data_IF_666298220428
#
_entry.id   IF_666298220428
#
_cell.length_a   1.000
_cell.length_b   1.000
_cell.length_c   1.000
_cell.angle_alpha   90.00
_cell.angle_beta   90.00
_cell.angle_gamma   90.00
#
_symmetry.space_group_name_H-M   'P 1'
#
loop_
_entity.id
_entity.type
_entity.pdbx_description
1 polymer ?
#
# COMPACT_ATOMS: atom_id res chain seq x y z
N UNK A 1 13.00 -24.49 -4.34
CA UNK A 1 13.28 -23.23 -5.21
C UNK A 1 13.18 -21.94 -4.43
N UNK A 2 14.16 -21.94 -3.09
CA UNK A 2 13.54 -21.21 -1.67
C UNK A 2 14.35 -20.87 -0.86
N UNK A 3 15.82 -20.30 -2.66
CA UNK A 3 16.91 -19.34 -2.21
C UNK A 3 16.83 -17.89 -3.03
N UNK A 4 16.17 -17.02 -3.35
CA UNK A 4 15.70 -16.22 -4.48
C UNK A 4 15.93 -14.79 -3.19
N UNK A 5 15.07 -14.57 -2.24
CA UNK A 5 14.72 -13.56 -1.76
C UNK A 5 15.46 -13.14 -0.52
N UNK A 6 16.58 -13.17 -0.54
CA UNK A 6 17.10 -12.22 0.23
C UNK A 6 16.96 -10.39 -0.23
N UNK A 7 16.97 -9.49 0.53
CA UNK A 7 17.66 -8.34 0.28
C UNK A 7 17.71 -7.96 -0.97
N UNK A 8 17.62 -7.21 -2.37
CA UNK A 8 18.49 -6.93 -3.11
C UNK A 8 19.95 -6.75 -3.56
N UNK A 9 20.10 -6.00 -1.69
CA UNK A 9 21.57 -5.71 -1.71
C UNK A 9 22.36 -7.03 -0.78
N UNK A 10 21.64 -7.79 -0.48
CA UNK A 10 21.85 -9.29 0.40
C UNK A 10 22.49 -10.42 -0.80
N UNK A 11 21.81 -10.15 -1.60
CA UNK A 11 22.64 -10.97 -3.22
C UNK A 11 23.36 -10.73 -3.56
N UNK A 12 23.98 -8.88 -3.50
CA UNK A 12 25.18 -8.56 -3.70
C UNK A 12 26.57 -9.34 -3.47
N UNK A 13 26.42 -9.33 -1.96
CA UNK A 13 27.43 -9.79 -1.79
C UNK A 13 27.64 -11.38 -1.53
N UNK A 14 26.63 -12.06 -2.39
CA UNK A 14 26.85 -13.24 -2.38
C UNK A 14 27.96 -13.47 -3.32
N UNK A 15 27.82 -12.74 -4.34
CA UNK A 15 28.34 -12.64 -5.77
C UNK A 15 29.90 -12.12 -5.71
N UNK A 16 30.18 -10.78 -5.14
CA UNK A 16 31.14 -10.07 -5.05
C UNK A 16 31.36 -9.30 -3.93
N UNK A 17 32.28 -9.41 -2.96
CA UNK A 17 32.88 -8.70 -2.03
C UNK A 17 33.79 -7.33 -1.88
N UNK A 18 34.22 -7.16 -3.09
CA UNK A 18 35.18 -6.33 -3.19
C UNK A 18 34.29 -4.93 -4.12
N UNK A 19 33.18 -5.01 -4.25
CA UNK A 19 32.22 -4.24 -5.28
C UNK A 19 32.01 -2.92 -3.92
N UNK A 20 31.56 -1.84 -4.74
CA UNK A 20 31.44 -0.40 -3.70
C UNK A 20 30.11 -0.30 -3.35
N UNK A 21 29.31 -1.49 -3.92
CA UNK A 21 27.88 -1.49 -2.78
C UNK A 21 28.41 -2.21 -1.56
N UNK A 22 28.80 -3.04 -1.78
CA UNK A 22 29.36 -3.92 -1.34
C UNK A 22 30.19 -3.10 0.25
N UNK A 23 30.45 -1.91 0.34
CA UNK A 23 31.18 -1.47 1.14
C UNK A 23 30.64 -0.12 1.52
N UNK A 24 29.33 0.20 1.24
CA UNK A 24 28.18 1.00 1.24
C UNK A 24 26.50 0.28 1.78
N UNK A 25 26.47 -1.10 2.25
CA UNK A 25 26.22 -1.98 2.58
C UNK A 25 25.03 -1.47 3.62
N UNK A 26 25.74 -1.28 4.60
CA UNK A 26 24.81 -0.65 5.63
C UNK A 26 23.71 0.70 5.18
N UNK A 27 24.48 1.44 4.49
CA UNK A 27 23.64 2.93 4.15
C UNK A 27 22.58 2.62 3.51
N UNK A 28 22.85 1.52 2.10
CA UNK A 28 21.73 1.16 0.85
C UNK A 28 20.65 0.10 2.00
N UNK A 29 21.05 -0.89 2.87
CA UNK A 29 20.07 -1.63 3.48
C UNK A 29 19.62 -0.91 4.22
N UNK A 30 20.02 0.31 5.64
CA UNK A 30 18.82 1.33 5.74
C UNK A 30 17.91 1.69 4.85
N UNK A 31 18.93 2.22 3.90
CA UNK A 31 17.96 2.96 2.76
C UNK A 31 16.59 2.45 2.38
N UNK A 32 16.45 0.96 1.94
CA UNK A 32 15.70 0.17 1.39
C UNK A 32 14.89 -0.36 2.88
N UNK A 33 15.19 -0.40 4.06
CA UNK A 33 14.30 -0.99 5.23
C UNK A 33 13.03 0.74 5.81
N UNK A 34 14.12 1.45 5.70
CA UNK A 34 13.39 2.81 6.40
C UNK A 34 12.10 2.90 4.69
N UNK A 35 11.97 2.78 3.62
CA UNK A 35 11.27 2.99 2.49
C UNK A 35 10.16 1.84 2.45
N UNK A 36 10.30 0.54 3.08
CA UNK A 36 9.75 -0.62 3.31
C UNK A 36 8.94 -0.74 4.97
N UNK A 37 9.43 0.17 5.39
CA UNK A 37 8.85 0.22 6.93
C UNK A 37 7.33 1.34 6.40
N UNK A 38 7.73 2.61 5.37
CA UNK A 38 6.85 3.79 4.98
C UNK A 38 5.62 2.74 4.22
N UNK A 39 6.03 1.99 3.69
CA UNK A 39 4.68 1.56 2.74
C UNK A 39 4.22 0.41 2.88
N UNK A 40 5.09 -0.43 3.88
CA UNK A 40 4.27 -1.81 4.22
C UNK A 40 2.86 -1.40 4.81
N UNK A 41 2.52 -0.47 5.08
CA UNK A 41 1.21 -0.28 6.30
C UNK A 41 0.37 0.16 4.69
N UNK A 42 0.54 1.02 3.94
CA UNK A 42 -0.31 1.42 2.53
C UNK A 42 -0.24 0.00 2.10
N UNK A 43 0.79 -0.97 1.51
CA UNK A 43 0.34 -2.17 1.21
C UNK A 43 -0.44 -3.27 1.84
N UNK A 44 -0.41 -3.61 3.05
CA UNK A 44 -1.48 -4.59 3.54
C UNK A 44 -2.60 -4.13 3.38
N UNK A 45 -3.08 -2.61 3.68
CA UNK A 45 -4.10 -1.68 3.42
C UNK A 45 -4.93 -2.02 1.91
N UNK A 46 -3.56 -2.14 1.20
CA UNK A 46 -4.44 -2.34 -0.63
C UNK A 46 -4.68 -3.86 -0.52
N UNK A 47 -4.04 -4.79 -0.33
CA UNK A 47 -4.66 -6.05 -0.08
C UNK A 47 -5.65 -6.21 0.66
N UNK A 48 -5.88 -5.90 1.61
CA UNK A 48 -6.96 -6.01 2.52
C UNK A 48 -8.45 -5.30 1.50
N UNK A 49 -8.73 -4.00 0.96
CA UNK A 49 -9.14 -3.27 -0.01
C UNK A 49 -9.96 -4.46 -1.09
N UNK A 50 -8.75 -4.83 -1.70
CA UNK A 50 -8.83 -5.58 -3.38
C UNK A 50 -9.92 -6.75 -2.66
N UNK A 51 -9.48 -7.48 -1.38
CA UNK A 51 -10.51 -8.45 -0.87
C UNK A 51 -11.41 -8.42 -0.04
N UNK A 52 -12.26 -6.74 -0.12
CA UNK A 52 -13.23 -6.58 0.81
C UNK A 52 -14.40 -6.80 1.01
N UNK A 53 -14.79 -7.61 0.04
CA UNK A 53 -16.33 -7.78 -0.18
C UNK A 53 -16.06 -9.49 0.94
N UNK A 54 -15.46 -10.47 0.87
CA UNK A 54 -14.70 -11.46 1.66
C UNK A 54 -14.30 -11.44 3.36
N UNK A 55 -13.08 -10.26 2.86
CA UNK A 55 -12.16 -10.40 3.61
C UNK A 55 -10.64 -11.06 3.42
N UNK A 56 -9.75 -10.55 4.27
CA UNK A 56 -8.87 -11.74 4.25
C UNK A 56 -8.00 -11.95 5.08
N UNK A 57 -7.15 -13.12 5.39
CA UNK A 57 -6.34 -13.56 6.75
C UNK A 57 -5.34 -13.39 6.58
N UNK A 58 -4.18 -13.27 7.72
CA UNK A 58 -2.84 -12.82 7.56
C UNK A 58 -1.79 -13.37 6.75
N UNK A 59 -2.20 -14.97 6.45
CA UNK A 59 -0.94 -16.03 5.44
C UNK A 59 -1.52 -15.41 4.55
N UNK A 60 -2.98 -15.31 3.70
CA UNK A 60 -3.07 -14.59 2.28
C UNK A 60 -2.59 -13.26 2.36
N UNK A 61 -2.33 -12.25 3.15
CA UNK A 61 -2.31 -11.01 3.09
C UNK A 61 -0.55 -11.17 2.72
N UNK A 62 0.56 -12.38 3.39
CA UNK A 62 1.56 -11.96 3.10
C UNK A 62 1.73 -12.69 1.90
N UNK A 63 1.00 -13.86 1.60
CA UNK A 63 1.45 -14.51 0.37
C UNK A 63 0.87 -13.69 -0.93
N UNK A 64 -0.17 -12.67 -1.08
CA UNK A 64 -0.88 -11.59 -1.67
C UNK A 64 0.08 -10.67 -1.97
N UNK A 65 0.91 -10.23 -0.96
CA UNK A 65 2.04 -8.82 -0.85
C UNK A 65 3.14 -9.77 -1.79
N UNK A 66 3.64 -10.89 -1.36
CA UNK A 66 4.23 -11.30 -2.01
C UNK A 66 4.38 -12.18 -3.73
N UNK A 67 3.53 -12.63 -3.94
CA UNK A 67 2.91 -12.65 -5.38
C UNK A 67 2.79 -11.08 -6.35
N UNK A 68 2.08 -10.47 -5.51
CA UNK A 68 1.58 -9.31 -6.56
C UNK A 68 2.70 -8.36 -6.51
N UNK A 69 4.03 -8.46 -5.95
CA UNK A 69 5.31 -7.45 -5.74
C UNK A 69 6.36 -8.02 -6.14
N UNK A 70 6.15 -9.39 -6.55
CA UNK A 70 7.37 -10.28 -7.78
C UNK A 70 8.36 -10.33 -6.67
N UNK A 71 8.12 -11.12 -4.99
CA UNK A 71 8.67 -11.09 -4.36
C UNK A 71 9.50 -9.70 -3.60
N UNK A 72 9.49 -8.77 -4.13
CA UNK A 72 10.18 -7.64 -3.77
C UNK A 72 10.18 -6.80 -2.37
N UNK A 73 8.82 -7.17 -1.98
CA UNK A 73 8.23 -6.50 -1.09
C UNK A 73 7.74 -7.83 -0.05
N UNK A 74 8.84 -8.25 0.63
CA UNK A 74 8.39 -9.29 1.59
C UNK A 74 8.15 -8.57 3.10
N UNK A 75 6.97 -8.82 3.83
CA UNK A 75 6.97 -8.98 5.20
C UNK A 75 6.75 -10.04 5.99
N UNK A 76 7.57 -10.20 7.00
CA UNK A 76 7.35 -11.66 7.80
C UNK A 76 6.43 -11.36 8.65
N UNK A 77 6.01 -12.36 9.76
CA UNK A 77 4.56 -12.47 10.63
C UNK A 77 4.91 -11.23 11.75
N UNK A 78 6.04 -10.91 12.17
CA UNK A 78 6.60 -10.43 13.30
C UNK A 78 6.18 -9.02 12.96
N UNK A 79 6.27 -8.64 12.09
CA UNK A 79 5.94 -7.22 11.53
C UNK A 79 4.41 -7.11 11.03
N UNK A 80 3.96 -7.96 10.33
CA UNK A 80 2.49 -7.81 9.82
C UNK A 80 1.65 -8.02 11.21
N UNK A 81 1.23 -9.23 12.16
CA UNK A 81 0.76 -8.78 12.83
C UNK A 81 0.33 -7.45 14.13
N UNK A 82 1.52 -6.75 14.38
CA UNK A 82 1.92 -5.95 15.03
C UNK A 82 0.93 -4.38 14.48
N UNK A 83 0.84 -4.30 13.01
CA UNK A 83 0.27 -3.60 12.05
C UNK A 83 -1.43 -3.91 12.56
N UNK A 84 -1.53 -5.17 11.83
CA UNK A 84 -2.90 -5.35 11.77
C UNK A 84 -3.77 -4.76 13.18
N UNK A 85 -2.81 -5.90 14.35
CA UNK A 85 -3.12 -5.01 15.86
C UNK A 85 -3.37 -3.50 15.88
N UNK A 86 -2.65 -3.01 15.38
CA UNK A 86 -2.86 -1.38 15.56
C UNK A 86 -3.85 -0.82 15.12
N UNK A 87 -3.80 -1.31 13.67
CA UNK A 87 -4.88 -0.41 12.87
C UNK A 87 -6.05 -1.23 13.37
N UNK A 88 -6.41 -2.51 13.59
CA UNK A 88 -7.87 -2.45 14.11
C UNK A 88 -8.05 -1.63 15.76
N UNK A 89 -6.86 -1.66 16.51
CA UNK A 89 -6.65 -0.78 17.71
C UNK A 89 -7.22 0.62 17.46
N UNK A 90 -7.35 1.03 16.37
CA UNK A 90 -7.18 2.44 15.70
C UNK A 90 -8.61 2.99 15.17
N UNK A 91 -9.75 1.70 14.73
CA UNK A 91 -10.22 1.35 14.22
C UNK A 91 -10.94 1.93 12.63
N UNK A 92 -9.25 1.62 11.86
CA UNK A 92 -9.00 1.18 10.56
C UNK A 92 -9.30 0.10 9.98
N UNK A 93 -9.19 -0.94 10.77
CA UNK A 93 -9.78 -2.57 10.31
C UNK A 93 -10.63 -2.85 11.70
N UNK A 94 -11.85 -3.77 10.73
CA UNK A 94 -12.61 -4.82 11.44
C UNK A 94 -12.46 -6.10 11.47
N UNK A 95 -12.19 -7.03 12.39
CA UNK A 95 -12.34 -8.39 11.96
C UNK A 95 -13.36 -9.57 12.60
N UNK A 96 -13.38 -10.71 11.48
CA UNK A 96 -14.20 -11.41 12.07
C UNK A 96 -13.25 -13.08 12.22
N UNK A 97 -13.99 -13.77 13.40
CA UNK A 97 -13.42 -15.07 13.54
C UNK A 97 -14.39 -16.16 12.58
N UNK A 98 -13.91 -16.46 11.57
CA UNK A 98 -14.48 -17.23 10.47
C UNK A 98 -13.77 -18.55 10.66
N UNK A 99 -14.61 -19.96 10.54
CA UNK A 99 -14.26 -21.76 10.90
C UNK A 99 -14.42 -21.54 9.15
N UNK A 100 -13.58 -21.77 8.32
CA UNK A 100 -13.09 -22.52 7.24
C UNK A 100 -12.14 -23.78 7.39
N UNK A 101 -12.23 -24.71 6.73
CA UNK A 101 -12.02 -26.42 6.57
C UNK A 101 -11.27 -26.62 7.79
N UNK A 102 -12.42 -26.29 8.63
CA UNK A 102 -11.54 -26.77 10.19
C UNK A 102 -10.85 -26.13 11.19
N UNK A 103 -9.57 -24.80 10.38
CA UNK A 103 -9.32 -24.13 10.80
C UNK A 103 -9.95 -22.46 11.52
N UNK A 104 -9.70 -21.77 12.58
CA UNK A 104 -9.92 -20.86 13.16
C UNK A 104 -9.37 -19.74 12.20
N UNK A 105 -9.87 -18.77 11.27
CA UNK A 105 -8.97 -17.86 11.26
C UNK A 105 -9.33 -16.44 11.31
N UNK A 106 -8.53 -15.59 11.73
CA UNK A 106 -9.19 -14.19 11.66
C UNK A 106 -9.38 -13.67 10.36
N UNK A 107 -10.29 -12.45 10.27
CA UNK A 107 -10.41 -12.50 8.83
C UNK A 107 -10.48 -10.90 9.28
N UNK A 108 -10.08 -9.87 7.89
CA UNK A 108 -9.92 -8.45 8.23
C UNK A 108 -10.35 -7.97 7.15
N UNK A 109 -10.89 -6.79 7.18
CA UNK A 109 -11.55 -5.80 6.84
C UNK A 109 -11.49 -4.14 6.84
N UNK A 110 -11.48 -4.02 5.60
CA UNK A 110 -11.67 -2.25 6.40
C UNK A 110 -13.12 -1.84 6.58
N UNK A 111 -12.78 -0.89 7.52
CA UNK A 111 -14.14 0.07 7.99
C UNK A 111 -14.37 1.18 7.01
N UNK A 112 -15.15 1.86 7.11
CA UNK A 112 -15.65 3.00 6.30
C UNK A 112 -14.63 4.41 6.92
N UNK A 113 -13.93 4.23 7.69
CA UNK A 113 -13.12 5.13 8.46
C UNK A 113 -11.48 5.01 7.66
N UNK A 114 -11.24 3.27 7.29
CA UNK A 114 -10.25 2.62 7.22
C UNK A 114 -10.06 3.18 5.86
N UNK A 115 -11.02 2.79 4.74
CA UNK A 115 -11.56 3.14 3.37
C UNK A 115 -10.67 4.07 3.40
N UNK A 116 -11.28 5.82 3.99
CA UNK A 116 -10.65 7.07 3.68
C UNK A 116 -9.63 6.97 4.17
N UNK A 117 -9.29 6.46 5.19
CA UNK A 117 -7.73 6.80 5.30
C UNK A 117 -6.72 6.13 4.36
N UNK A 118 -6.80 4.90 3.90
CA UNK A 118 -6.49 3.95 2.60
C UNK A 118 -6.35 5.19 1.03
N UNK A 119 -7.21 5.27 0.85
CA UNK A 119 -7.26 6.45 -0.09
C UNK A 119 -6.82 7.71 -0.04
N UNK A 120 -6.33 8.16 1.07
CA UNK A 120 -5.77 9.31 1.35
C UNK A 120 -4.85 9.34 1.60
N UNK A 121 -4.28 7.87 1.73
CA UNK A 121 -2.13 7.33 1.41
C UNK A 121 -2.33 7.18 0.57
N UNK A 122 -3.19 6.31 -0.17
CA UNK A 122 -2.63 5.93 -1.47
C UNK A 122 -2.35 7.60 -2.50
N UNK A 123 -3.68 7.93 -2.24
CA UNK A 123 -3.57 9.18 -3.34
C UNK A 123 -2.27 10.08 -2.97
N UNK A 124 -1.72 10.70 -1.60
CA UNK A 124 -0.78 11.22 -1.44
C UNK A 124 0.61 10.16 -1.53
N UNK A 125 0.65 9.16 -2.07
CA UNK A 125 1.84 8.46 -2.14
C UNK A 125 1.71 8.49 -3.89
N UNK A 126 0.68 8.30 -4.88
CA UNK A 126 0.48 8.76 -6.24
C UNK A 126 1.01 9.71 -6.65
N UNK A 127 0.34 10.71 -5.75
CA UNK A 127 1.06 12.36 -6.53
C UNK A 127 2.26 12.63 -5.95
N UNK A 128 2.96 11.95 -4.95
CA UNK A 128 4.46 12.23 -4.75
C UNK A 128 5.22 11.56 -5.67
N UNK A 129 5.22 10.25 -5.84
CA UNK A 129 5.47 9.46 -7.02
C UNK A 129 5.95 10.40 -8.51
N UNK A 130 4.22 10.77 -8.68
CA UNK A 130 3.70 11.26 -9.91
C UNK A 130 4.85 13.04 -10.23
N UNK A 131 4.92 13.42 -8.75
CA UNK A 131 6.00 14.58 -9.14
C UNK A 131 7.74 14.63 -9.09
N UNK A 132 7.83 13.41 -8.22
CA UNK A 132 9.13 12.99 -8.46
C UNK A 132 9.56 12.10 -9.03
N UNK A 133 8.57 11.59 -10.22
CA UNK A 133 9.16 10.67 -11.55
C UNK A 133 9.90 11.78 -12.23
N UNK A 134 9.92 12.74 -12.64
CA UNK A 134 10.82 13.77 -13.52
C UNK A 134 12.12 13.77 -13.03
N UNK A 135 12.15 13.24 -11.72
CA UNK A 135 13.70 13.15 -10.92
C UNK A 135 14.32 11.85 -11.00
N UNK A 136 13.56 11.06 -11.75
CA UNK A 136 14.10 9.34 -11.24
C UNK A 136 13.74 8.75 -12.39
N UNK A 137 13.79 7.34 -12.63
CA UNK A 137 13.20 6.89 -14.03
C UNK A 137 12.24 5.65 -13.57
N UNK A 138 11.22 6.76 -13.20
CA UNK A 138 9.98 6.15 -12.82
C UNK A 138 8.71 6.42 -13.49
N UNK A 139 7.60 5.73 -14.34
CA UNK A 139 6.37 5.81 -15.10
C UNK A 139 5.75 5.62 -14.14
N UNK A 140 4.92 6.93 -14.22
CA UNK A 140 3.56 6.84 -13.36
C UNK A 140 2.29 7.34 -14.22
N UNK A 141 0.57 6.08 -14.67
CA UNK A 141 -0.21 6.28 -15.07
C UNK A 141 -1.01 6.69 -13.87
N UNK A 142 -1.68 7.63 -14.01
CA UNK A 142 -2.78 7.81 -12.79
C UNK A 142 -4.41 7.48 -13.93
N UNK A 143 -4.56 6.68 -13.37
CA UNK A 143 -6.12 6.47 -13.76
C UNK A 143 -7.40 7.62 -13.74
N UNK A 144 -7.29 8.79 -14.34
CA UNK A 144 -7.57 9.56 -14.32
C UNK A 144 -9.24 9.59 -15.24
N UNK A 145 -9.66 8.65 -15.38
CA UNK A 145 -10.82 7.76 -16.14
C UNK A 145 -12.05 7.17 -14.99
N UNK A 146 -11.08 7.17 -13.77
CA UNK A 146 -11.96 6.70 -12.70
C UNK A 146 -11.73 7.31 -11.51
N UNK A 147 -10.70 8.07 -11.12
CA UNK A 147 -10.39 8.77 -9.94
C UNK A 147 -9.79 10.03 -10.46
N UNK A 148 -10.44 10.77 -9.24
CA UNK A 148 -9.91 12.46 -9.08
C UNK A 148 -8.89 12.45 -7.67
N UNK A 149 -7.46 12.62 -8.05
CA UNK A 149 -6.90 13.15 -7.05
C UNK A 149 -7.11 14.64 -6.24
N UNK A 150 -7.60 15.14 -5.02
CA UNK A 150 -7.63 16.36 -4.60
C UNK A 150 -6.55 17.08 -4.40
N UNK A 151 -6.59 18.29 -5.20
CA UNK A 151 -5.62 18.96 -5.46
C UNK A 151 -4.64 19.52 -4.43
N UNK A 152 -5.50 19.42 -2.89
CA UNK A 152 -5.15 20.09 -1.85
C UNK A 152 -4.45 19.18 -1.13
N UNK A 153 -5.20 18.04 -0.91
CA UNK A 153 -4.40 17.06 -0.14
C UNK A 153 -4.30 15.83 -0.84
N UNK A 154 -4.26 15.12 -1.90
CA UNK A 154 -3.83 14.47 -2.85
C UNK A 154 -4.97 12.92 -2.84
N UNK A 155 -6.00 13.39 -1.67
CA UNK A 155 -6.84 12.55 -1.70
C UNK A 155 -7.57 11.42 -2.81
N UNK A 156 -7.32 10.59 -3.11
CA UNK A 156 -8.13 9.59 -3.94
C UNK A 156 -9.45 9.98 -3.95
N UNK A 157 -10.17 9.89 -5.00
CA UNK A 157 -11.64 10.28 -4.70
C UNK A 157 -12.05 9.63 -6.16
N UNK A 158 -13.08 8.51 -5.72
CA UNK A 158 -14.06 7.74 -6.81
C UNK A 158 -15.06 8.95 -7.61
N UNK A 159 -14.59 9.07 -9.12
CA UNK A 159 -15.57 10.04 -9.84
C UNK A 159 -17.00 9.08 -9.97
N UNK A 160 -17.00 7.86 -10.15
CA UNK A 160 -18.32 7.28 -9.91
C UNK A 160 -19.55 7.99 -8.97
N UNK A 161 -18.72 8.16 -7.91
CA UNK A 161 -19.74 8.24 -6.79
C UNK A 161 -20.18 10.44 -6.97
N UNK A 162 -21.70 10.34 -7.43
CA UNK A 162 -21.75 11.34 -7.88
C UNK A 162 -22.21 12.35 -6.93
N UNK A 163 -22.38 11.91 -5.74
CA UNK A 163 -22.66 12.95 -4.54
C UNK A 163 -21.78 13.77 -3.67
N UNK A 164 -20.53 13.45 -4.16
CA UNK A 164 -19.48 13.89 -3.25
C UNK A 164 -18.93 15.49 -3.54
N UNK A 165 -19.23 16.22 -3.55
CA UNK A 165 -19.04 17.83 -3.34
C UNK A 165 -17.97 18.24 -3.05
N UNK A 166 -16.91 17.67 -1.84
CA UNK A 166 -16.10 18.32 -1.21
C UNK A 166 -15.40 16.77 -0.87
N UNK A 167 -13.42 17.41 -0.92
CA UNK A 167 -12.78 16.05 -0.52
C UNK A 167 -13.07 15.68 0.95
N UNK A 168 -13.31 14.22 1.12
CA UNK A 168 -13.88 13.82 2.52
C UNK A 168 -12.72 14.05 3.51
N UNK A 169 -11.18 13.93 2.71
CA UNK A 169 -10.13 14.19 3.49
C UNK A 169 -9.68 15.54 4.56
N UNK A 170 -9.99 16.65 3.24
CA UNK A 170 -9.76 17.99 3.56
C UNK A 170 -10.94 19.21 3.46
N UNK A 171 -11.64 18.78 3.04
CA UNK A 171 -12.84 19.78 2.54
C UNK A 171 -13.00 20.67 1.44
N UNK A 172 -11.97 20.55 0.70
CA UNK A 172 -11.80 20.78 -0.72
C UNK A 172 -12.99 20.78 -1.22
N UNK A 173 -13.35 21.79 -2.08
CA UNK A 173 -14.56 21.44 -3.17
C UNK A 173 -14.34 20.85 -4.30
N UNK A 174 -14.97 20.27 -4.63
CA UNK A 174 -14.49 19.27 -6.06
C UNK A 174 -15.19 19.01 -7.25
N UNK A 175 -16.13 19.87 -6.45
CA UNK A 175 -17.70 19.65 -8.05
C UNK A 175 -17.16 20.19 -9.34
N UNK A 176 -16.49 21.55 -9.30
CA UNK A 176 -15.56 22.27 -10.47
C UNK A 176 -14.53 21.20 -11.33
N UNK A 177 -14.14 19.98 -10.49
CA UNK A 177 -12.97 19.16 -11.30
C UNK A 177 -13.88 18.25 -11.52
N UNK A 178 -14.90 17.56 -11.27
CA UNK A 178 -15.63 16.53 -11.68
C UNK A 178 -16.07 16.83 -13.11
N UNK A 179 -16.33 18.54 -13.03
CA UNK A 179 -17.47 18.24 -14.64
C UNK A 179 -16.15 18.67 -15.77
N UNK A 180 -14.68 18.46 -15.77
CA UNK A 180 -13.67 18.66 -16.54
C UNK A 180 -13.50 17.36 -17.00
N UNK A 181 -13.76 16.00 -16.38
CA UNK A 181 -13.20 14.22 -16.39
C UNK A 181 -14.44 14.15 -17.42
N UNK A 182 -15.76 14.29 -16.90
CA UNK A 182 -16.75 13.90 -17.47
C UNK A 182 -17.51 14.19 -19.03
N UNK A 183 -16.05 15.13 -20.01
CA UNK A 183 -16.59 15.70 -21.31
C UNK A 183 -15.09 14.67 -22.28
#
# INVERSE_FOLDING_TARGET
MKKWCQKLIKNVKEFRKSTLLAQERAFLENFESELLRGISTLAILSIINENQEEGTYGYQILKDLEEKTEHVLIIDDGTLYPILKKLEKEGILKSEKKVREHRRRKYYKLTEKGIKIYNHMEGFLTKLIDKIAPLIDIEVELKKDRYIYCPNCANKIDIRDKDVKFCEACGYPIDSLKKEVIK
#
